data_IF_213626863471
#
_entry.id   IF_213626863471
#
_cell.length_a   1.000
_cell.length_b   1.000
_cell.length_c   1.000
_cell.angle_alpha   90.00
_cell.angle_beta   90.00
_cell.angle_gamma   90.00
#
_symmetry.space_group_name_H-M   'P 1'
#
loop_
_entity.id
_entity.type
_entity.pdbx_description
1 polymer ?
#
# COMPACT_ATOMS: atom_id res chain seq x y z
N UNK A 1 -14.45 4.74 32.49
CA UNK A 1 -13.52 3.44 32.33
C UNK A 1 -12.72 3.62 31.55
N UNK A 2 -11.28 3.54 31.59
CA UNK A 2 -10.06 3.77 31.10
C UNK A 2 -10.03 1.98 30.40
N UNK A 3 -10.48 1.58 29.57
CA UNK A 3 -10.28 0.33 28.84
C UNK A 3 -8.44 0.15 28.27
N UNK A 4 -8.46 -0.98 29.26
CA UNK A 4 -6.71 -1.49 28.88
C UNK A 4 -6.76 -1.79 27.61
N UNK A 5 -6.20 -1.16 26.99
CA UNK A 5 -6.00 -1.20 25.27
C UNK A 5 -4.28 -2.46 25.82
N UNK A 6 -4.91 -3.83 25.35
CA UNK A 6 -3.36 -4.24 25.08
C UNK A 6 -2.72 -3.81 23.90
N UNK A 7 -1.38 -4.50 24.43
CA UNK A 7 0.16 -4.22 23.26
C UNK A 7 -0.02 -4.27 21.86
N UNK A 8 -0.33 -3.46 20.86
CA UNK A 8 -0.25 -3.72 19.30
C UNK A 8 0.41 -4.96 19.42
N UNK A 9 0.32 -5.97 18.62
CA UNK A 9 0.34 -7.31 18.29
C UNK A 9 1.25 -6.87 16.44
N UNK A 10 2.14 -6.91 16.35
CA UNK A 10 2.45 -6.65 14.84
C UNK A 10 2.15 -8.02 13.76
N UNK A 11 1.11 -8.00 12.86
CA UNK A 11 1.00 -9.17 11.95
C UNK A 11 2.24 -9.16 10.91
N UNK A 12 3.16 -10.06 10.92
CA UNK A 12 4.62 -9.94 9.60
C UNK A 12 3.84 -9.92 8.63
N UNK A 13 2.85 -10.11 8.18
CA UNK A 13 2.15 -9.58 6.68
C UNK A 13 1.65 -8.55 6.29
N UNK A 14 1.50 -7.88 7.34
CA UNK A 14 0.75 -6.36 7.31
C UNK A 14 -0.07 -6.11 8.54
N UNK A 15 -0.30 -4.48 8.78
CA UNK A 15 -1.32 -3.76 9.74
C UNK A 15 -1.80 -3.10 9.25
N UNK A 16 -2.58 -2.32 9.73
CA UNK A 16 -3.30 -1.02 9.50
C UNK A 16 -2.94 0.44 11.05
N UNK A 17 -2.87 0.99 11.35
CA UNK A 17 -2.97 1.81 12.32
C UNK A 17 -4.12 1.32 13.04
N UNK A 18 -4.11 0.55 14.38
CA UNK A 18 -5.33 1.26 15.44
C UNK A 18 -5.68 2.09 15.63
N UNK A 19 -4.84 3.27 16.26
CA UNK A 19 -5.40 4.84 16.31
C UNK A 19 -3.96 5.58 16.62
N UNK A 20 -4.87 6.84 16.86
CA UNK A 20 -3.64 8.13 16.91
C UNK A 20 -4.21 8.64 17.89
N UNK A 21 -3.79 10.09 18.43
CA UNK A 21 -3.90 11.10 19.43
C UNK A 21 -3.02 11.74 18.99
N UNK A 22 -3.66 13.16 18.79
CA UNK A 22 -3.01 14.40 18.61
C UNK A 22 -3.33 15.22 19.93
N UNK A 23 -1.53 15.63 20.86
CA UNK A 23 -2.55 16.24 21.88
C UNK A 23 -1.50 17.37 22.62
N UNK A 24 -1.38 18.01 22.90
CA UNK A 24 -0.77 19.45 23.20
C UNK A 24 0.49 19.08 24.25
N UNK A 25 1.78 19.30 23.41
CA UNK A 25 2.84 18.79 24.24
C UNK A 25 3.34 19.90 25.78
N UNK A 26 3.10 21.33 25.32
CA UNK A 26 3.83 22.41 25.92
C UNK A 26 3.01 23.77 25.79
N UNK A 27 3.37 24.89 26.10
CA UNK A 27 2.80 26.08 25.70
C UNK A 27 2.73 26.62 24.16
N UNK A 28 2.07 27.16 23.47
CA UNK A 28 1.92 28.08 22.25
C UNK A 28 2.32 27.12 21.10
N UNK A 29 1.35 26.02 20.55
CA UNK A 29 1.54 24.87 19.28
C UNK A 29 2.61 24.12 19.19
N UNK A 30 2.84 23.58 20.41
CA UNK A 30 4.24 21.97 20.20
C UNK A 30 3.06 21.23 20.44
N UNK A 31 2.74 19.99 19.55
CA UNK A 31 1.93 18.90 20.18
C UNK A 31 2.76 17.37 19.53
N UNK A 32 2.48 16.27 20.22
CA UNK A 32 2.67 15.22 20.48
C UNK A 32 1.55 14.61 19.58
N UNK A 33 1.77 13.66 18.32
CA UNK A 33 1.33 12.79 17.55
C UNK A 33 1.59 11.04 18.22
N UNK A 34 1.03 11.02 18.60
CA UNK A 34 0.85 9.04 19.10
C UNK A 34 0.29 8.37 18.57
N UNK A 35 0.77 6.93 18.18
CA UNK A 35 -0.05 6.28 17.46
C UNK A 35 0.69 4.92 17.78
N UNK A 36 -0.52 4.15 17.69
CA UNK A 36 -0.61 3.07 17.94
C UNK A 36 -0.59 1.88 16.55
N UNK A 37 0.10 1.13 15.89
CA UNK A 37 0.59 0.79 14.79
C UNK A 37 2.02 0.01 14.32
N UNK A 38 2.57 -0.30 13.67
CA UNK A 38 3.81 -0.58 13.19
C UNK A 38 4.22 0.13 12.78
N UNK A 39 5.56 -0.23 12.35
CA UNK A 39 6.67 0.71 12.02
C UNK A 39 6.84 1.02 10.67
N UNK A 40 6.08 -0.06 9.69
CA UNK A 40 5.76 1.07 8.47
C UNK A 40 5.02 2.22 8.45
N UNK A 41 3.91 2.04 9.62
CA UNK A 41 3.20 3.15 9.39
C UNK A 41 3.98 4.37 10.19
N UNK A 42 4.39 4.35 11.31
CA UNK A 42 5.41 5.11 11.78
C UNK A 42 6.36 6.12 10.52
N UNK A 43 6.59 4.73 10.04
CA UNK A 43 7.83 5.27 8.79
C UNK A 43 7.06 6.45 7.43
N UNK A 44 5.88 5.65 7.17
CA UNK A 44 5.32 6.92 6.38
C UNK A 44 4.77 8.39 6.90
N UNK A 45 4.40 8.28 8.07
CA UNK A 45 4.44 9.86 8.71
C UNK A 45 5.51 10.57 8.90
N UNK A 46 6.45 9.82 8.88
CA UNK A 46 8.39 10.14 9.11
C UNK A 46 8.68 10.70 7.35
N UNK A 47 8.16 10.19 6.32
CA UNK A 47 8.21 10.51 5.23
C UNK A 47 6.93 11.55 4.70
N UNK A 48 5.75 11.66 4.74
CA UNK A 48 5.04 12.65 4.69
C UNK A 48 5.16 13.74 5.72
N UNK A 49 5.66 14.17 6.86
CA UNK A 49 6.20 15.06 7.64
C UNK A 49 7.05 15.85 7.16
N UNK A 50 8.25 15.36 5.95
CA UNK A 50 8.68 16.10 5.17
C UNK A 50 10.19 16.83 5.89
N UNK A 51 10.29 15.69 7.52
CA UNK A 51 11.34 16.87 8.42
C UNK A 51 10.59 17.51 9.24
N UNK A 52 9.10 18.23 8.95
CA UNK A 52 8.31 18.61 10.52
C UNK A 52 8.43 17.73 11.57
N UNK A 53 8.72 16.94 11.63
CA UNK A 53 8.30 15.96 12.90
C UNK A 53 10.17 15.50 13.69
N UNK A 54 9.90 15.17 14.59
CA UNK A 54 11.01 14.49 15.61
C UNK A 54 10.51 13.46 16.40
N UNK A 55 11.29 12.13 16.50
CA UNK A 55 10.83 11.18 16.55
C UNK A 55 11.06 11.15 18.36
N UNK A 56 9.98 10.81 19.30
CA UNK A 56 10.29 11.15 20.83
C UNK A 56 10.18 9.77 21.43
N UNK A 57 10.78 9.61 22.47
CA UNK A 57 10.81 8.48 23.30
C UNK A 57 9.57 8.44 24.49
N UNK A 58 8.58 7.18 24.17
CA UNK A 58 7.74 7.05 25.44
C UNK A 58 7.97 7.03 26.94
N UNK A 59 7.45 7.48 27.30
CA UNK A 59 7.63 6.95 29.01
C UNK A 59 6.92 5.72 29.16
N UNK A 60 7.33 4.85 30.18
CA UNK A 60 6.93 3.42 30.61
C UNK A 60 5.66 2.93 30.47
N UNK A 61 5.04 4.42 30.62
CA UNK A 61 3.42 4.19 30.74
C UNK A 61 2.81 4.72 29.70
N UNK A 62 3.26 5.28 28.56
CA UNK A 62 3.34 5.74 27.20
C UNK A 62 2.93 4.35 26.37
N UNK A 63 4.13 3.30 26.66
CA UNK A 63 4.52 2.46 26.00
C UNK A 63 3.39 1.61 26.16
N UNK A 64 2.30 1.57 27.29
CA UNK A 64 1.24 0.60 27.51
C UNK A 64 0.33 0.76 26.32
N UNK A 65 -0.02 1.86 25.72
CA UNK A 65 -1.06 2.24 24.79
C UNK A 65 -0.47 2.61 23.77
N UNK A 66 0.79 3.18 23.22
CA UNK A 66 1.19 3.95 22.27
C UNK A 66 2.48 2.68 21.86
N UNK A 67 3.07 3.08 20.56
CA UNK A 67 3.82 2.30 20.06
C UNK A 67 5.40 3.30 19.50
N UNK A 68 4.39 4.45 18.95
CA UNK A 68 5.75 5.85 18.73
C UNK A 68 5.31 6.76 19.00
N UNK A 69 6.09 7.69 18.77
CA UNK A 69 5.50 9.41 19.35
C UNK A 69 6.17 10.36 18.74
N UNK A 70 5.69 11.15 18.09
CA UNK A 70 6.42 12.08 16.89
C UNK A 70 6.09 13.55 17.84
N UNK A 71 7.00 14.79 17.74
CA UNK A 71 7.06 16.29 18.23
C UNK A 71 6.72 17.12 16.67
N UNK A 72 5.95 17.81 16.61
CA UNK A 72 5.92 19.06 15.77
C UNK A 72 5.68 20.45 16.44
N UNK A 73 6.73 21.17 16.30
CA UNK A 73 7.14 22.56 16.98
C UNK A 73 5.95 23.69 16.67
N UNK A 74 5.14 23.02 15.24
CA UNK A 74 4.17 24.59 14.81
C UNK A 74 2.72 23.55 14.42
N UNK A 75 2.01 22.57 15.19
CA UNK A 75 1.06 22.05 14.72
C UNK A 75 1.49 20.52 14.17
N UNK A 76 0.99 19.34 13.99
CA UNK A 76 0.40 18.54 12.96
C UNK A 76 0.11 19.22 12.13
N UNK A 77 0.46 18.69 10.30
CA UNK A 77 -0.07 19.27 9.44
C UNK A 77 -0.65 18.55 8.76
N UNK A 78 -1.82 18.79 8.45
CA UNK A 78 -3.21 18.67 8.26
C UNK A 78 -3.05 17.28 7.17
N UNK A 79 -2.55 17.28 6.23
CA UNK A 79 -1.87 16.14 5.13
C UNK A 79 -1.54 14.92 6.32
N UNK A 80 -0.86 15.01 7.32
CA UNK A 80 -0.48 13.63 8.21
C UNK A 80 -1.56 13.69 9.22
N UNK A 81 -2.44 14.36 9.76
CA UNK A 81 -3.22 14.08 10.60
C UNK A 81 -4.87 12.96 9.60
N UNK A 82 -4.59 13.76 8.38
CA UNK A 82 -5.47 13.17 7.32
C UNK A 82 -4.98 11.57 7.18
N UNK A 83 -3.77 11.49 6.61
CA UNK A 83 -3.01 9.87 6.53
C UNK A 83 -3.07 9.28 7.70
N UNK A 84 -2.72 9.80 9.13
CA UNK A 84 -3.40 8.75 10.40
C UNK A 84 -4.74 8.52 10.13
N UNK A 85 -5.23 9.33 9.71
CA UNK A 85 -6.93 8.50 9.21
C UNK A 85 -7.03 7.00 8.42
N UNK A 86 -6.79 7.52 6.98
CA UNK A 86 -6.44 6.66 5.96
C UNK A 86 -5.82 5.37 6.45
N UNK A 87 -4.89 5.67 7.36
CA UNK A 87 -3.29 4.66 7.57
C UNK A 87 -4.61 3.30 8.84
N UNK A 88 -5.79 4.32 8.84
CA UNK A 88 -6.29 3.27 10.14
C UNK A 88 -7.25 2.28 9.08
N UNK A 89 -7.27 2.33 7.41
CA UNK A 89 -8.27 2.09 6.88
C UNK A 89 -7.36 0.76 5.81
N UNK A 90 -6.40 1.84 5.45
CA UNK A 90 -5.29 1.13 4.52
C UNK A 90 -4.29 -0.07 5.18
N UNK A 91 -3.84 -1.19 4.89
CA UNK A 91 -3.02 -1.92 5.00
C UNK A 91 -2.15 -1.59 4.89
N UNK A 92 -0.74 -1.37 5.99
CA UNK A 92 0.48 -1.45 5.43
C UNK A 92 1.55 -2.34 5.96
N UNK A 93 2.44 -2.71 4.41
CA UNK A 93 3.32 -4.22 4.45
C UNK A 93 4.20 -3.86 4.79
N UNK A 94 4.99 -4.67 5.35
CA UNK A 94 6.06 -4.87 5.95
C UNK A 94 7.06 -4.48 4.35
N UNK A 95 8.23 -3.38 4.47
CA UNK A 95 9.10 -2.71 3.36
C UNK A 95 9.77 -4.29 3.34
N UNK A 96 9.75 -4.32 1.75
CA UNK A 96 10.89 -5.23 0.62
C UNK A 96 11.84 -4.88 -0.03
N UNK A 97 13.04 -5.50 -0.23
CA UNK A 97 13.88 -4.61 -0.94
C UNK A 97 13.84 -3.71 -2.49
N UNK A 98 14.06 -3.08 -2.98
CA UNK A 98 13.62 -2.12 -3.30
C UNK A 98 12.39 -1.37 -3.88
N UNK A 99 11.80 -1.59 -2.72
CA UNK A 99 10.53 -1.00 -2.14
C UNK A 99 10.01 -0.25 -0.92
N UNK A 100 10.19 1.14 -1.41
CA UNK A 100 10.08 2.11 -0.41
C UNK A 100 8.75 2.45 1.02
N UNK A 101 7.26 2.21 0.38
CA UNK A 101 6.64 1.79 0.90
C UNK A 101 5.21 0.69 0.14
N UNK A 102 4.92 -0.04 0.79
CA UNK A 102 4.03 -1.00 0.31
C UNK A 102 2.68 -0.78 0.94
N UNK A 103 1.42 -0.67 0.30
CA UNK A 103 0.16 -0.58 0.80
C UNK A 103 -0.90 -1.35 0.17
N UNK A 104 -1.94 -2.13 0.49
CA UNK A 104 -3.05 -2.48 0.11
C UNK A 104 -4.43 -2.08 1.22
N UNK A 105 -5.65 -1.95 -0.29
CA UNK A 105 -6.50 -1.08 0.18
C UNK A 105 -6.92 -2.24 1.26
N UNK A 106 -6.86 -3.17 1.15
CA UNK A 106 -7.10 -4.20 2.44
C UNK A 106 -6.55 -5.53 2.46
N UNK A 107 -6.67 -6.66 3.28
CA UNK A 107 -7.30 -7.99 3.55
C UNK A 107 -7.93 -8.92 2.17
N UNK A 108 -7.19 -9.63 1.42
CA UNK A 108 -8.21 -10.07 0.63
C UNK A 108 -9.03 -10.98 1.19
N UNK A 109 -9.20 -11.53 2.42
CA UNK A 109 -10.25 -12.33 3.01
C UNK A 109 -9.32 -12.33 4.44
N UNK A 110 -10.52 -12.39 5.93
CA UNK A 110 -10.31 -12.06 7.29
C UNK A 110 -10.56 -12.75 7.78
N UNK A 111 -10.39 -13.32 9.07
CA UNK A 111 -11.37 -13.67 10.06
C UNK A 111 -12.35 -13.33 10.67
N UNK A 112 -13.67 -14.23 10.34
CA UNK A 112 -14.81 -13.67 10.86
C UNK A 112 -15.92 -14.70 12.20
N UNK A 113 -16.34 -14.04 12.63
CA UNK A 113 -17.03 -14.72 14.11
C UNK A 113 -17.26 -16.52 14.48
N UNK A 114 -17.78 -17.12 13.32
CA UNK A 114 -18.00 -18.59 12.83
C UNK A 114 -16.76 -19.13 12.77
N UNK A 115 -15.23 -18.50 13.02
CA UNK A 115 -14.19 -18.90 12.50
C UNK A 115 -13.85 -19.00 11.12
N UNK A 116 -14.79 -18.51 10.41
CA UNK A 116 -14.51 -18.89 8.98
C UNK A 116 -13.26 -17.67 8.73
N UNK A 117 -13.53 -17.55 6.82
CA UNK A 117 -12.81 -16.44 6.36
C UNK A 117 -13.76 -15.77 5.56
N UNK A 118 -14.22 -14.61 5.63
CA UNK A 118 -15.02 -13.71 4.99
C UNK A 118 -13.97 -12.87 3.93
N UNK A 119 -14.76 -12.60 2.37
CA UNK A 119 -13.91 -11.51 1.67
C UNK A 119 -14.18 -10.50 2.05
N UNK A 120 -13.27 -9.61 2.24
CA UNK A 120 -13.15 -8.06 2.48
C UNK A 120 -14.07 -7.36 1.91
N UNK A 121 -13.90 -5.94 1.77
CA UNK A 121 -14.55 -5.10 0.37
C UNK A 121 -13.49 -5.21 -0.45
N UNK A 122 -12.17 -4.84 -0.33
CA UNK A 122 -11.31 -5.22 -1.00
C UNK A 122 -11.28 -7.01 -1.83
N UNK A 123 -11.33 -7.38 -1.69
CA UNK A 123 -11.13 -9.06 -1.82
C UNK A 123 -12.60 -9.38 -2.83
N UNK A 124 -13.97 -8.85 -2.08
CA UNK A 124 -15.00 -9.10 -3.19
C UNK A 124 -15.14 -8.18 -4.46
N UNK A 125 -14.27 -6.65 -4.23
CA UNK A 125 -13.95 -5.74 -5.47
C UNK A 125 -13.03 -6.69 -6.82
N UNK A 126 -11.81 -7.25 -5.79
CA UNK A 126 -11.09 -8.74 -7.02
C UNK A 126 -11.96 -9.79 -7.72
N UNK A 127 -13.09 -10.14 -6.44
CA UNK A 127 -13.64 -11.28 -6.97
C UNK A 127 -14.82 -10.84 -8.14
N UNK A 128 -15.34 -9.71 -8.02
CA UNK A 128 -16.48 -9.32 -8.61
C UNK A 128 -15.81 -8.78 -10.33
N UNK A 129 -14.44 -8.26 -10.63
CA UNK A 129 -13.56 -7.75 -11.47
C UNK A 129 -12.73 -8.92 -12.49
N UNK A 130 -12.24 -9.33 -11.72
CA UNK A 130 -10.74 -10.36 -12.11
C UNK A 130 -11.89 -11.87 -12.66
N UNK A 131 -12.95 -12.60 -11.47
CA UNK A 131 -13.36 -13.58 -11.42
C UNK A 131 -14.28 -13.62 -12.10
N UNK A 132 -15.28 -12.43 -12.46
CA UNK A 132 -16.32 -12.36 -13.04
C UNK A 132 -16.63 -13.27 -14.25
N UNK A 133 -18.16 -14.48 -14.00
CA UNK A 133 -18.28 -15.19 -15.15
C UNK A 133 -18.85 -14.09 -16.49
N UNK A 134 -19.45 -12.89 -15.81
CA UNK A 134 -19.83 -11.97 -17.11
C UNK A 134 -19.22 -10.68 -16.74
N UNK A 135 -17.92 -10.16 -17.42
CA UNK A 135 -17.36 -9.08 -17.07
C UNK A 135 -17.24 -8.01 -17.43
N UNK A 136 -18.77 -7.79 -18.36
CA UNK A 136 -19.59 -6.72 -18.89
C UNK A 136 -20.71 -6.75 -18.05
N UNK A 137 -21.25 -7.46 -17.60
CA UNK A 137 -22.20 -7.03 -16.44
C UNK A 137 -21.90 -5.86 -15.83
N UNK A 138 -22.75 -5.00 -15.43
CA UNK A 138 -22.98 -3.85 -14.67
C UNK A 138 -22.50 -3.73 -13.31
N UNK A 139 -22.68 -5.18 -12.70
CA UNK A 139 -21.87 -5.52 -11.46
C UNK A 139 -20.50 -5.49 -11.88
N UNK A 140 -19.97 -6.02 -12.37
CA UNK A 140 -19.05 -6.18 -12.98
C UNK A 140 -18.08 -4.78 -12.74
N UNK A 141 -18.65 -3.89 -13.82
CA UNK A 141 -18.22 -2.89 -14.35
C UNK A 141 -17.87 -1.93 -13.29
N UNK A 142 -19.19 -1.84 -12.81
CA UNK A 142 -19.41 -0.82 -10.83
C UNK A 142 -18.12 -1.50 -10.01
N UNK A 143 -17.94 -2.38 -10.40
CA UNK A 143 -17.33 -3.05 -8.76
C UNK A 143 -15.88 -2.51 -9.50
N UNK A 144 -15.26 -2.88 -10.41
CA UNK A 144 -14.18 -2.53 -11.45
C UNK A 144 -13.93 -0.67 -11.27
N UNK A 145 -15.01 0.03 -11.62
CA UNK A 145 -14.62 1.48 -11.62
C UNK A 145 -14.51 2.02 -9.99
N UNK A 146 -14.92 1.36 -8.28
CA UNK A 146 -15.02 1.27 -7.34
C UNK A 146 -13.63 0.88 -6.93
N UNK A 147 -13.41 -0.03 -7.67
CA UNK A 147 -11.86 -0.25 -7.39
C UNK A 147 -10.66 0.36 -8.06
N UNK A 148 -11.11 0.78 -9.01
CA UNK A 148 -10.26 1.98 -9.54
C UNK A 148 -10.09 3.18 -8.74
N UNK A 149 -11.17 4.03 -8.21
CA UNK A 149 -11.72 4.97 -7.72
C UNK A 149 -10.38 4.81 -6.23
N UNK A 150 -10.60 3.62 -5.32
CA UNK A 150 -10.28 3.79 -4.46
C UNK A 150 -8.56 3.22 -4.67
N UNK A 151 -7.90 2.95 -5.58
CA UNK A 151 -6.47 2.72 -5.77
C UNK A 151 -6.31 4.27 -5.91
N UNK A 152 -6.90 4.65 -7.06
CA UNK A 152 -6.49 6.64 -7.12
C UNK A 152 -6.74 7.26 -6.25
N UNK A 153 -7.67 7.05 -5.52
CA UNK A 153 -6.99 7.86 -4.14
C UNK A 153 -6.38 7.84 -3.26
N UNK A 154 -5.71 6.49 -3.18
CA UNK A 154 -4.52 6.08 -2.20
C UNK A 154 -3.57 7.17 -3.07
N UNK A 155 -3.42 6.73 -3.75
CA UNK A 155 -2.47 7.95 -4.39
C UNK A 155 -2.80 9.41 -4.57
N UNK A 156 -3.65 9.95 -4.51
CA UNK A 156 -4.20 11.18 -4.74
C UNK A 156 -4.09 11.97 -3.24
N UNK A 157 -4.40 11.23 -2.11
CA UNK A 157 -4.20 11.01 -0.42
C UNK A 157 -3.16 11.29 0.26
N UNK A 158 -2.49 9.94 -0.36
CA UNK A 158 -0.99 9.71 0.72
C UNK A 158 -0.32 10.45 0.12
N UNK A 159 0.70 11.57 0.91
CA UNK A 159 1.29 12.32 0.80
C UNK A 159 2.74 12.37 -0.07
N UNK A 160 3.26 11.07 0.32
CA UNK A 160 3.89 10.00 -0.82
C UNK A 160 4.23 9.65 -1.53
N UNK A 161 2.60 8.91 -1.96
CA UNK A 161 2.34 8.38 -3.75
C UNK A 161 1.71 9.82 -4.27
N UNK A 162 0.71 10.56 -3.79
CA UNK A 162 0.99 11.93 -4.51
C UNK A 162 2.12 12.60 -4.99
N UNK A 163 3.06 12.50 -4.61
CA UNK A 163 4.27 12.56 -5.48
C UNK A 163 4.79 12.29 -6.77
N UNK A 164 4.74 10.77 -6.50
CA UNK A 164 4.71 10.12 -7.77
C UNK A 164 4.02 10.62 -9.25
N UNK A 165 4.22 10.55 -10.26
CA UNK A 165 4.44 11.30 -11.40
C UNK A 165 3.77 10.32 -12.35
N UNK A 166 4.41 8.58 -11.81
CA UNK A 166 4.55 7.91 -13.09
C UNK A 166 3.91 6.24 -12.28
N UNK A 167 3.06 5.55 -12.57
CA UNK A 167 2.39 4.19 -12.41
C UNK A 167 3.06 3.01 -13.90
N UNK A 168 3.38 2.02 -13.05
CA UNK A 168 3.57 0.98 -13.95
C UNK A 168 2.81 -0.38 -13.08
N UNK A 169 3.31 -1.23 -14.31
CA UNK A 169 1.92 -2.79 -13.32
C UNK A 169 3.24 -3.76 -13.81
N UNK A 170 3.41 -4.72 -13.25
CA UNK A 170 4.15 -6.14 -13.59
C UNK A 170 3.28 -6.68 -14.88
N UNK A 171 4.55 -7.28 -15.52
CA UNK A 171 3.84 -7.82 -17.02
C UNK A 171 3.18 -8.95 -16.48
N UNK A 172 1.81 -9.48 -16.98
CA UNK A 172 1.21 -10.86 -17.06
C UNK A 172 2.28 -11.83 -17.44
N UNK A 173 1.70 -12.99 -17.22
CA UNK A 173 2.31 -14.33 -17.67
C UNK A 173 2.52 -14.80 -19.55
N UNK A 174 1.65 -13.16 -19.68
CA UNK A 174 1.65 -13.30 -21.25
C UNK A 174 2.73 -12.14 -21.77
N UNK A 175 3.36 -11.18 -20.94
CA UNK A 175 3.47 -10.36 -21.62
C UNK A 175 3.18 -8.95 -22.53
N UNK A 176 2.12 -9.60 -22.77
CA UNK A 176 1.01 -8.89 -24.07
C UNK A 176 0.64 -7.65 -23.81
N UNK A 177 0.64 -6.81 -22.54
CA UNK A 177 -0.12 -6.11 -21.64
C UNK A 177 -1.38 -5.87 -21.19
N UNK A 178 -2.24 -7.58 -21.70
CA UNK A 178 -4.05 -7.86 -21.60
C UNK A 178 -4.07 -7.76 -20.01
N UNK A 179 -2.69 -8.82 -19.44
CA UNK A 179 -3.42 -9.39 -17.93
C UNK A 179 -4.22 -8.07 -17.47
N UNK A 180 -4.63 -8.64 -16.25
CA UNK A 180 -6.09 -8.10 -15.66
C UNK A 180 -4.82 -7.28 -14.49
N UNK A 181 -4.04 -7.29 -14.35
CA UNK A 181 -2.93 -6.32 -13.54
C UNK A 181 -2.45 -5.20 -14.21
N UNK A 182 -2.12 -5.31 -15.33
CA UNK A 182 -1.80 -4.67 -16.70
C UNK A 182 -2.96 -3.10 -16.48
N UNK A 183 -4.55 -3.69 -16.79
CA UNK A 183 -5.32 -2.91 -17.54
C UNK A 183 -5.77 -2.11 -16.38
N UNK A 184 -5.48 -2.76 -15.00
CA UNK A 184 -5.63 -2.23 -13.78
C UNK A 184 -4.75 -0.71 -13.63
N UNK A 185 -3.33 -1.28 -13.80
CA UNK A 185 -2.48 -0.28 -13.40
C UNK A 185 -3.02 0.81 -14.54
N UNK A 186 -3.31 0.70 -15.62
CA UNK A 186 -3.68 1.53 -16.86
C UNK A 186 -4.75 2.69 -16.45
N UNK A 187 -5.93 1.92 -15.65
CA UNK A 187 -6.91 2.69 -15.55
C UNK A 187 -6.62 3.46 -14.02
N UNK A 188 -5.94 2.80 -13.61
CA UNK A 188 -5.88 3.84 -12.33
C UNK A 188 -4.90 5.03 -12.31
N UNK A 189 -3.41 4.75 -13.07
CA UNK A 189 -2.92 5.63 -13.84
C UNK A 189 -3.51 6.90 -14.60
N UNK A 190 -4.61 6.47 -15.40
CA UNK A 190 -5.34 7.24 -15.94
C UNK A 190 -6.37 8.02 -15.19
N UNK A 191 -6.93 7.35 -14.18
CA UNK A 191 -7.79 8.03 -13.00
C UNK A 191 -7.32 9.31 -11.91
N UNK A 192 -6.12 8.43 -11.59
CA UNK A 192 -5.25 9.43 -10.89
C UNK A 192 -4.66 10.56 -12.12
N UNK A 193 -4.73 10.86 -12.74
CA UNK A 193 -4.06 11.51 -14.19
C UNK A 193 -2.23 11.43 -13.82
N UNK A 194 -1.84 10.04 -14.18
CA UNK A 194 -0.38 9.96 -14.05
C UNK A 194 0.04 9.26 -15.29
N UNK A 195 0.95 9.01 -15.68
CA UNK A 195 1.90 8.69 -16.90
C UNK A 195 1.89 7.06 -16.50
N UNK A 196 0.92 6.01 -17.17
CA UNK A 196 1.32 5.00 -17.47
C UNK A 196 2.71 4.80 -18.23
N UNK A 197 3.67 3.88 -17.42
CA UNK A 197 4.93 3.31 -18.40
C UNK A 197 5.08 2.15 -18.14
N UNK A 198 4.92 1.24 -19.97
CA UNK A 198 4.97 -0.47 -19.72
C UNK A 198 6.39 -0.99 -19.02
N UNK A 199 5.70 -2.24 -18.29
CA UNK A 199 6.79 -3.08 -18.28
C UNK A 199 6.82 -4.04 -18.90
N UNK A 200 8.04 -4.74 -19.37
CA UNK A 200 8.43 -5.83 -20.49
C UNK A 200 8.56 -6.75 -19.66
N UNK A 201 8.58 -7.92 -19.75
CA UNK A 201 8.79 -9.38 -19.37
C UNK A 201 8.55 -10.60 -20.11
N UNK A 202 9.34 -11.65 -20.08
CA UNK A 202 9.30 -13.08 -20.57
C UNK A 202 7.83 -13.13 -20.27
N UNK A 203 6.86 -13.80 -21.60
CA UNK A 203 6.16 -14.83 -21.44
C UNK A 203 6.66 -16.36 -20.72
N UNK A 204 5.39 -16.14 -20.01
CA UNK A 204 5.77 -17.62 -18.63
C UNK A 204 4.47 -18.54 -18.72
N UNK A 205 4.66 -20.02 -18.13
CA UNK A 205 3.44 -20.55 -17.96
C UNK A 205 2.71 -20.30 -16.50
N UNK A 206 1.64 -19.81 -16.42
CA UNK A 206 0.21 -19.07 -15.36
C UNK A 206 1.33 -20.00 -13.88
N UNK A 207 1.53 -19.21 -13.23
CA UNK A 207 2.20 -20.06 -11.79
C UNK A 207 0.98 -20.39 -10.92
N UNK A 208 0.57 -21.52 -11.01
CA UNK A 208 -0.29 -22.15 -10.48
C UNK A 208 0.28 -23.31 -9.44
N UNK A 209 0.92 -22.37 -8.23
CA UNK A 209 1.74 -23.11 -7.09
C UNK A 209 2.77 -23.66 -7.51
N UNK A 210 3.88 -23.13 -6.48
CA UNK A 210 4.88 -24.29 -5.95
C UNK A 210 6.43 -24.00 -6.36
N UNK A 211 6.68 -23.35 -7.89
CA UNK A 211 8.27 -23.35 -8.18
C UNK A 211 8.77 -21.49 -7.99
N UNK A 212 9.72 -21.30 -7.01
CA UNK A 212 10.08 -20.14 -7.43
C UNK A 212 11.65 -20.21 -8.17
N UNK A 213 10.90 -20.39 -9.40
CA UNK A 213 11.93 -20.23 -10.75
C UNK A 213 12.11 -18.53 -10.53
N UNK A 214 13.82 -18.72 -10.40
CA UNK A 214 14.40 -17.27 -10.60
C UNK A 214 13.91 -16.68 -11.46
N UNK A 215 12.46 -15.40 -11.13
CA UNK A 215 11.54 -14.53 -11.42
C UNK A 215 12.49 -12.82 -11.68
N UNK A 216 13.92 -13.16 -10.91
CA UNK A 216 14.36 -12.18 -10.05
C UNK A 216 15.02 -11.24 -10.77
N UNK A 217 14.60 -11.10 -12.06
CA UNK A 217 15.22 -10.31 -13.30
C UNK A 217 15.26 -9.71 -14.16
N UNK A 218 13.90 -10.63 -15.12
CA UNK A 218 13.48 -10.55 -16.14
C UNK A 218 12.43 -9.38 -17.11
N UNK A 219 12.52 -8.45 -16.03
CA UNK A 219 11.45 -6.94 -15.99
C UNK A 219 12.22 -6.04 -16.66
N UNK A 220 11.90 -5.38 -17.10
CA UNK A 220 12.12 -4.02 -17.70
C UNK A 220 10.94 -3.09 -18.25
N UNK A 221 11.12 -1.51 -17.70
CA UNK A 221 10.57 -0.66 -18.15
C UNK A 221 10.67 -0.21 -19.50
N UNK A 222 10.01 0.16 -20.39
CA UNK A 222 9.96 0.26 -21.52
C UNK A 222 10.76 2.32 -21.56
N UNK A 223 10.97 2.90 -21.06
CA UNK A 223 11.79 3.95 -20.92
C UNK A 223 12.50 3.96 -19.46
N UNK A 224 13.45 5.27 -19.31
CA UNK A 224 14.26 5.45 -17.91
C UNK A 224 13.46 6.49 -17.57
N UNK A 225 13.65 6.12 -16.18
CA UNK A 225 12.53 6.60 -15.07
C UNK A 225 13.55 6.96 -14.12
N UNK A 226 13.47 9.02 -14.07
CA UNK A 226 14.29 9.38 -13.05
C UNK A 226 13.45 10.25 -11.77
N UNK A 227 12.14 9.76 -11.60
CA UNK A 227 10.60 10.11 -10.78
C UNK A 227 10.13 9.12 -10.12
N UNK A 228 9.78 9.35 -8.81
CA UNK A 228 9.08 8.16 -8.15
C UNK A 228 8.03 7.96 -8.75
N UNK A 229 8.17 6.54 -8.93
CA UNK A 229 6.84 5.56 -9.43
C UNK A 229 6.01 4.35 -8.12
N UNK A 230 4.44 4.86 -9.06
CA UNK A 230 3.57 3.69 -8.42
C UNK A 230 3.89 2.15 -9.18
N UNK A 231 4.34 0.76 -8.21
CA UNK A 231 3.62 -0.12 -8.81
C UNK A 231 2.26 -0.87 -8.49
N UNK A 232 1.32 -1.05 -9.70
CA UNK A 232 0.15 -1.37 -9.44
C UNK A 232 -0.25 -2.94 -9.52
N UNK A 233 -0.58 -3.65 -8.41
CA UNK A 233 -1.12 -4.92 -8.55
C UNK A 233 -2.51 -5.38 -8.01
N UNK A 234 -2.93 -6.49 -8.72
CA UNK A 234 -4.34 -6.66 -7.65
C UNK A 234 -4.05 -7.45 -6.46
N UNK A 235 -3.58 -8.51 -6.57
CA UNK A 235 -3.34 -9.21 -4.90
C UNK A 235 -1.94 -9.35 -4.80
N UNK A 236 -1.30 -8.78 -3.79
CA UNK A 236 -0.35 -9.00 -2.95
C UNK A 236 0.07 -10.54 -2.54
N UNK A 237 0.66 -11.50 -2.88
CA UNK A 237 0.48 -12.98 -2.04
C UNK A 237 1.99 -12.69 -1.71
N UNK A 238 3.09 -13.56 -2.16
CA UNK A 238 4.18 -13.69 -1.74
C UNK A 238 5.08 -12.17 -1.92
N UNK A 239 4.71 -10.97 -2.47
CA UNK A 239 5.87 -10.18 -3.16
C UNK A 239 6.64 -10.17 -4.06
N UNK A 240 6.81 -11.15 -4.38
CA UNK A 240 7.83 -11.34 -5.48
C UNK A 240 7.89 -10.90 -6.72
N UNK A 241 6.78 -11.25 -7.40
CA UNK A 241 6.43 -10.07 -8.72
C UNK A 241 6.87 -8.97 -8.63
N UNK A 242 6.11 -8.58 -7.31
CA UNK A 242 6.20 -6.57 -7.17
C UNK A 242 7.88 -6.39 -6.72
N UNK A 243 8.28 -7.48 -6.14
CA UNK A 243 10.06 -7.03 -6.14
C UNK A 243 10.63 -7.07 -7.31
N UNK A 244 10.28 -7.87 -8.16
CA UNK A 244 10.91 -7.91 -9.68
C UNK A 244 10.96 -6.76 -10.52
N UNK A 245 9.55 -6.54 -10.32
CA UNK A 245 8.87 -5.04 -10.38
C UNK A 245 9.77 -3.80 -9.83
N UNK A 246 9.78 -3.70 -8.88
CA UNK A 246 10.56 -2.56 -8.38
C UNK A 246 12.08 -2.94 -8.36
N UNK A 247 12.60 -4.13 -8.71
CA UNK A 247 13.75 -4.30 -9.20
C UNK A 247 14.28 -3.32 -10.63
N UNK A 248 13.23 -3.36 -11.33
CA UNK A 248 13.36 -3.28 -13.18
C UNK A 248 13.18 -1.60 -12.79
N UNK A 249 12.33 -1.00 -11.95
CA UNK A 249 12.10 0.26 -11.77
C UNK A 249 13.86 1.09 -11.16
N UNK A 250 13.83 0.21 -10.17
CA UNK A 250 15.38 0.88 -9.40
C UNK A 250 16.53 0.43 -11.00
N UNK A 251 16.42 -0.63 -11.49
CA UNK A 251 17.58 -0.33 -12.69
C UNK A 251 16.88 0.82 -14.05
N UNK A 252 15.76 1.18 -14.03
CA UNK A 252 15.34 2.19 -15.27
C UNK A 252 15.90 3.66 -14.47
N UNK A 253 15.98 4.06 -13.59
CA UNK A 253 16.62 4.89 -12.96
C UNK A 253 15.86 5.46 -11.26
N UNK A 254 14.37 4.04 -10.60
CA UNK A 254 13.55 5.85 -10.26
C UNK A 254 14.03 5.80 -8.90
N UNK A 255 14.68 6.80 -8.14
CA UNK A 255 14.54 7.66 -7.34
C UNK A 255 14.20 6.85 -5.75
N UNK A 256 12.46 6.43 -6.53
CA UNK A 256 11.72 6.20 -5.25
C UNK A 256 10.66 5.11 -5.82
N UNK A 257 10.16 4.27 -4.91
CA UNK A 257 9.63 3.09 -5.73
C UNK A 257 8.64 2.58 -4.72
N UNK A 258 7.33 2.84 -5.03
CA UNK A 258 6.24 3.01 -4.14
C UNK A 258 5.19 1.31 -4.71
N UNK A 259 4.58 0.64 -3.82
CA UNK A 259 3.66 -0.11 -4.36
C UNK A 259 2.56 -0.33 -3.17
N UNK A 260 1.25 -0.20 -4.68
CA UNK A 260 -0.11 -0.33 -4.20
C UNK A 260 -0.68 -1.70 -4.67
N UNK A 261 -1.60 -2.31 -3.95
CA UNK A 261 -2.33 -3.61 -4.45
C UNK A 261 -3.52 -3.26 -3.92
N UNK A 262 -4.39 -3.79 -4.60
CA UNK A 262 -5.97 -4.29 -4.38
C UNK A 262 -6.27 -4.40 -2.83
N UNK A 263 -5.54 -5.81 -2.89
CA UNK A 263 -5.85 -6.37 -1.43
C UNK A 263 -4.79 -7.47 -1.26
N UNK A 264 -4.22 -7.69 -0.24
CA UNK A 264 -3.36 -8.50 0.46
C UNK A 264 -3.83 -10.13 0.57
N UNK A 265 -3.21 -11.00 0.62
CA UNK A 265 -3.60 -12.39 1.15
C UNK A 265 -3.37 -13.02 2.07
N UNK A 266 -4.07 -13.53 3.42
CA UNK A 266 -3.72 -13.90 4.51
C UNK A 266 -2.33 -15.33 4.48
N UNK A 267 -2.44 -16.08 3.69
CA UNK A 267 -1.10 -16.50 3.45
C UNK A 267 0.28 -16.30 3.57
N UNK A 268 1.08 -17.22 3.59
CA UNK A 268 2.72 -16.76 3.39
C UNK A 268 3.08 -17.25 1.99
#
# INVERSE_FOLDING_TARGET
MTSFCFPFAADQRGNKLERFLVRDYSEASDVLLLLCGPDEVASQIVAAARGACQAKALSPTGKQNWTHAFYFSRGVPSSVSDLCNDLTTWLTIPARPDIDISLSLDWYKQPCDDGGLADTRAGQLIAFTKYATYPQASGSRKARIELVNALAEVISNHPVFADAELVSSPPGSKGDGTSFGEQLGRDVAKKAARKFVPMNGPAREPQKELIARHVRDDFELSEVVDRPIVLIDDVFHTGVTLESAARAARRAGAPTVLALTAARTLRR
#
